data_IF_803348320419
#
_entry.id   IF_803348320419
#
_cell.length_a   1.000
_cell.length_b   1.000
_cell.length_c   1.000
_cell.angle_alpha   90.00
_cell.angle_beta   90.00
_cell.angle_gamma   90.00
#
_symmetry.space_group_name_H-M   'P 1'
#
loop_
_entity.id
_entity.type
_entity.pdbx_description
1 polymer ?
#
# COMPACT_ATOMS: atom_id res chain seq x y z
N UNK A 1 9.68 -7.13 23.22
CA UNK A 1 8.76 -5.91 22.74
C UNK A 1 7.41 -7.32 22.17
N UNK A 2 6.31 -6.48 22.56
CA UNK A 2 5.20 -7.13 21.75
C UNK A 2 4.97 -6.81 20.26
N UNK A 3 4.88 -7.76 20.09
CA UNK A 3 4.44 -8.05 18.36
C UNK A 3 3.17 -7.62 18.45
N UNK A 4 2.59 -6.68 17.93
CA UNK A 4 1.30 -6.65 17.19
C UNK A 4 0.27 -7.47 16.92
N UNK A 5 -0.48 -7.97 16.91
CA UNK A 5 -1.14 -9.05 16.29
C UNK A 5 -1.56 -8.40 14.50
N UNK A 6 -2.11 -9.17 13.57
CA UNK A 6 -2.33 -9.17 12.38
C UNK A 6 -3.41 -7.96 11.85
N UNK A 7 -4.62 -7.98 12.70
CA UNK A 7 -5.75 -7.53 13.13
C UNK A 7 -5.22 -5.73 13.66
N UNK A 8 -4.31 -5.51 14.82
CA UNK A 8 -3.96 -4.41 15.18
C UNK A 8 -2.79 -3.77 14.03
N UNK A 9 -2.49 -4.57 13.58
CA UNK A 9 -1.62 -4.02 11.92
C UNK A 9 -2.16 -3.26 11.01
N UNK A 10 -3.72 -4.26 10.69
CA UNK A 10 -4.37 -3.94 9.94
C UNK A 10 -5.46 -2.50 9.78
N UNK A 11 -5.66 -2.45 11.50
CA UNK A 11 -6.28 -1.36 11.79
C UNK A 11 -5.60 0.13 12.03
N UNK A 12 -4.35 -0.09 11.72
CA UNK A 12 -3.85 1.30 11.45
C UNK A 12 -3.77 1.98 9.79
N UNK A 13 -4.54 1.15 9.07
CA UNK A 13 -5.00 1.61 7.73
C UNK A 13 -6.42 1.43 7.58
N UNK A 14 -6.81 2.78 7.04
CA UNK A 14 -8.63 3.52 6.90
C UNK A 14 -8.86 2.36 5.39
N UNK A 15 -10.16 2.06 5.42
CA UNK A 15 -10.51 1.50 4.54
C UNK A 15 -11.16 2.63 3.20
N UNK A 16 -10.63 2.59 2.38
CA UNK A 16 -10.95 3.46 1.68
C UNK A 16 -9.68 5.38 1.30
N UNK A 17 -8.90 4.73 2.67
CA UNK A 17 -7.99 5.95 2.83
C UNK A 17 -7.01 5.52 1.48
N UNK A 18 -6.35 6.65 0.29
CA UNK A 18 -5.00 6.67 0.07
C UNK A 18 -3.54 6.41 0.63
N UNK A 19 -2.87 5.91 0.19
CA UNK A 19 -1.87 5.80 1.24
C UNK A 19 -0.56 5.77 -0.12
N UNK A 20 0.62 6.56 -0.01
CA UNK A 20 1.41 6.92 -0.60
C UNK A 20 2.84 5.65 0.48
N UNK A 21 2.92 4.81 -0.04
CA UNK A 21 3.98 3.50 0.63
C UNK A 21 5.08 3.69 -0.13
N UNK A 22 6.73 3.36 0.92
CA UNK A 22 7.64 3.50 0.51
C UNK A 22 8.53 1.79 1.16
N UNK A 23 8.84 0.93 0.30
CA UNK A 23 9.26 -0.17 0.44
C UNK A 23 10.58 -0.49 -0.02
N UNK A 24 11.69 -1.01 0.89
CA UNK A 24 13.01 -1.40 0.37
C UNK A 24 12.93 -2.95 1.00
N UNK A 25 13.63 -3.57 -0.61
CA UNK A 25 13.65 -4.51 -1.06
C UNK A 25 15.01 -5.19 -0.58
N UNK A 26 15.63 -4.45 0.21
CA UNK A 26 17.03 -4.73 0.75
C UNK A 26 18.65 -4.56 -0.16
N UNK A 27 18.64 -4.38 -1.61
CA UNK A 27 19.00 -3.97 -2.11
C UNK A 27 19.26 -2.56 -2.83
N UNK A 28 20.45 -1.75 -2.03
CA UNK A 28 20.54 -0.48 -3.08
C UNK A 28 20.36 -0.10 -4.18
N UNK A 29 20.40 0.09 -4.97
CA UNK A 29 19.54 1.73 -4.65
C UNK A 29 18.26 1.78 -4.80
N UNK A 30 17.19 0.79 -4.90
CA UNK A 30 15.79 0.31 -5.42
C UNK A 30 14.82 0.48 -4.22
N UNK A 31 14.59 1.50 -3.67
CA UNK A 31 13.63 1.90 -3.46
C UNK A 31 12.33 1.83 -4.40
N UNK A 32 11.28 0.83 -3.48
CA UNK A 32 10.19 1.43 -4.39
C UNK A 32 9.23 1.77 -3.56
N UNK A 33 8.35 2.44 -4.50
CA UNK A 33 7.11 3.59 -3.81
C UNK A 33 5.75 3.17 -4.66
N UNK A 34 4.88 2.86 -3.72
CA UNK A 34 3.22 2.35 -4.16
C UNK A 34 2.43 3.32 -3.54
N UNK A 35 1.12 3.55 -4.14
CA UNK A 35 0.12 3.98 -3.68
C UNK A 35 -1.20 2.88 -3.35
N UNK A 36 -1.53 3.05 -2.05
CA UNK A 36 -2.16 1.65 -1.58
C UNK A 36 -3.46 1.92 -1.04
N UNK A 37 -4.31 1.27 -1.33
CA UNK A 37 -5.85 1.97 -0.94
C UNK A 37 -6.48 0.23 -0.31
N UNK A 38 -6.54 0.54 1.14
CA UNK A 38 -6.81 -0.82 1.83
C UNK A 38 -8.83 -0.30 1.27
N UNK A 39 -9.12 -2.09 0.99
CA UNK A 39 -10.38 -2.31 0.67
C UNK A 39 -11.30 -3.65 1.64
N UNK A 40 -12.14 -3.52 1.99
CA UNK A 40 -12.72 -4.18 2.59
C UNK A 40 -13.06 -6.17 1.34
N UNK A 41 -13.14 -5.79 0.46
CA UNK A 41 -12.88 -7.06 -0.17
C UNK A 41 -12.76 -7.24 -1.80
N UNK A 42 -12.24 -8.50 -2.14
CA UNK A 42 -11.50 -9.59 -1.62
C UNK A 42 -10.23 -9.52 -1.07
N UNK A 43 -9.22 -8.08 -1.56
CA UNK A 43 -8.58 -7.92 -1.68
C UNK A 43 -7.73 -6.56 -1.76
N UNK A 44 -6.40 -5.78 -1.26
CA UNK A 44 -6.27 -4.63 -0.81
C UNK A 44 -5.62 -3.79 -2.14
N UNK A 45 -6.08 -3.09 -2.88
CA UNK A 45 -5.33 -3.13 -3.97
C UNK A 45 -4.36 -2.01 -4.03
N UNK A 46 -3.26 -2.24 -4.81
CA UNK A 46 -1.87 -1.60 -4.91
C UNK A 46 -1.13 -1.17 -6.31
N UNK A 47 -1.64 0.33 -6.55
CA UNK A 47 -0.72 0.89 -7.53
C UNK A 47 0.51 1.12 -7.23
N UNK A 48 1.33 0.41 -8.25
CA UNK A 48 3.16 0.34 -8.03
C UNK A 48 3.43 1.51 -8.91
N UNK A 49 4.29 2.03 -8.49
CA UNK A 49 5.29 2.63 -9.59
C UNK A 49 6.68 2.36 -9.73
N UNK A 50 6.92 1.76 -10.58
CA UNK A 50 8.39 1.17 -10.96
C UNK A 50 9.02 1.49 -11.86
N UNK A 51 10.35 2.05 -11.43
CA UNK A 51 11.25 2.40 -12.70
C UNK A 51 12.32 1.40 -13.21
N UNK A 52 12.52 0.28 -12.97
CA UNK A 52 13.20 -0.29 -13.20
C UNK A 52 13.82 -0.94 -14.44
N UNK A 53 12.58 -0.39 -15.47
CA UNK A 53 13.33 -0.73 -16.95
C UNK A 53 13.37 0.46 -18.04
N UNK A 54 13.55 1.74 -16.79
CA UNK A 54 14.10 2.94 -17.53
C UNK A 54 12.80 3.69 -17.76
N UNK A 55 11.92 4.10 -16.77
CA UNK A 55 10.48 4.81 -17.23
C UNK A 55 9.54 4.74 -15.89
N UNK A 56 9.29 5.30 -15.59
CA UNK A 56 7.70 4.93 -14.49
C UNK A 56 7.22 4.16 -15.02
N UNK A 57 6.46 3.25 -14.58
CA UNK A 57 5.30 2.18 -14.99
C UNK A 57 4.60 2.31 -13.87
N UNK A 58 3.32 2.53 -14.08
CA UNK A 58 1.96 2.32 -13.19
C UNK A 58 1.73 0.50 -13.32
N UNK A 59 1.87 -0.30 -12.08
CA UNK A 59 1.11 -1.63 -11.91
C UNK A 59 0.23 -1.25 -11.32
N UNK A 60 -0.68 -1.83 -11.64
CA UNK A 60 -2.06 -2.38 -10.42
C UNK A 60 -2.09 -4.11 -10.35
N UNK A 61 -1.45 -4.14 -8.65
CA UNK A 61 -1.49 -5.34 -7.82
C UNK A 61 -2.77 -5.81 -6.98
N UNK A 62 -3.34 -6.84 -6.89
CA UNK A 62 -4.20 -7.14 -5.51
C UNK A 62 -2.92 -7.60 -4.80
N UNK A 63 -2.84 -6.93 -3.76
CA UNK A 63 -2.06 -7.54 -2.36
C UNK A 63 -3.01 -7.28 -1.07
N UNK A 64 -3.21 -9.00 -0.78
CA UNK A 64 -2.99 -8.50 1.08
C UNK A 64 -1.83 -8.57 1.78
N UNK A 65 -1.06 -8.67 1.42
CA UNK A 65 0.38 -8.17 2.33
C UNK A 65 1.04 -7.00 2.75
N UNK A 66 0.59 -5.87 2.15
CA UNK A 66 1.26 -4.48 2.34
C UNK A 66 1.54 -3.99 3.72
N UNK A 67 0.18 -4.41 4.50
CA UNK A 67 0.49 -3.97 5.83
C UNK A 67 1.33 -4.33 6.26
N UNK A 68 1.53 -6.10 6.08
CA UNK A 68 2.70 -6.93 6.69
C UNK A 68 3.52 -6.76 6.11
N UNK A 69 4.13 -6.33 5.34
CA UNK A 69 5.89 -6.09 4.62
C UNK A 69 6.66 -6.34 5.23
N UNK A 70 7.85 -6.90 5.68
CA UNK A 70 8.98 -6.51 6.31
C UNK A 70 9.71 -5.47 5.39
N UNK A 71 9.53 -5.28 4.09
CA UNK A 71 10.15 -4.34 3.35
C UNK A 71 9.35 -2.84 3.46
N UNK A 72 8.29 -2.81 3.96
CA UNK A 72 7.55 -1.42 4.34
C UNK A 72 8.22 -0.78 5.01
N UNK A 73 8.30 0.44 4.83
CA UNK A 73 9.70 1.42 5.56
C UNK A 73 8.06 1.85 6.67
N UNK A 74 7.75 2.34 5.23
CA UNK A 74 7.03 3.40 5.61
C UNK A 74 4.86 3.78 5.12
N UNK A 75 4.41 4.38 5.34
CA UNK A 75 2.87 4.71 4.88
C UNK A 75 2.43 5.44 5.33
N UNK A 76 2.24 6.98 4.50
CA UNK A 76 1.54 8.19 4.40
C UNK A 76 0.41 8.45 4.24
N UNK A 77 -0.73 8.45 5.11
CA UNK A 77 -2.43 8.84 4.48
C UNK A 77 -2.05 10.37 3.31
N UNK A 78 -2.49 10.06 2.37
CA UNK A 78 -2.08 11.76 1.60
C UNK A 78 -3.55 11.98 1.01
N UNK A 79 -4.97 11.22 1.26
CA UNK A 79 -6.44 11.39 1.21
C UNK A 79 -7.17 10.56 1.62
N UNK A 80 -8.38 10.05 1.56
CA UNK A 80 -9.49 9.19 1.68
C UNK A 80 -10.73 9.63 0.58
N UNK A 81 -11.22 8.42 -0.05
CA UNK A 81 -12.75 8.84 -0.73
C UNK A 81 -13.62 7.85 0.31
N UNK A 82 -14.87 8.68 -0.01
CA UNK A 82 -16.16 7.71 -0.30
C UNK A 82 -16.22 7.06 -1.09
N UNK A 83 -16.16 6.08 -0.45
CA UNK A 83 -16.95 4.85 -1.79
C UNK A 83 -18.46 4.69 -2.38
N UNK A 84 -19.48 5.91 -1.23
CA UNK A 84 -20.74 5.66 -1.51
C UNK A 84 -21.12 7.08 -2.48
N UNK A 85 -19.95 7.77 -2.54
CA UNK A 85 -19.70 9.08 -3.97
C UNK A 85 -19.60 8.57 -5.03
N UNK A 86 -18.79 7.57 -5.36
CA UNK A 86 -18.50 7.21 -6.85
C UNK A 86 -19.47 6.22 -7.43
N UNK A 87 -20.66 5.89 -7.28
CA UNK A 87 -22.19 5.78 -8.02
C UNK A 87 -22.80 6.99 -8.71
N UNK A 88 -21.73 6.51 -9.65
CA UNK A 88 -22.43 7.66 -10.99
C UNK A 88 -23.18 6.86 -11.59
#
# INVERSE_FOLDING_TARGET
MSTLSREAIAAQYEDFAIYLILSSPGAEPDFHWGIFIPTASPGRRVWHATNREGGWKLEDKTSASVPFSLSLVFAFKIGSFDPSAGQI
#
